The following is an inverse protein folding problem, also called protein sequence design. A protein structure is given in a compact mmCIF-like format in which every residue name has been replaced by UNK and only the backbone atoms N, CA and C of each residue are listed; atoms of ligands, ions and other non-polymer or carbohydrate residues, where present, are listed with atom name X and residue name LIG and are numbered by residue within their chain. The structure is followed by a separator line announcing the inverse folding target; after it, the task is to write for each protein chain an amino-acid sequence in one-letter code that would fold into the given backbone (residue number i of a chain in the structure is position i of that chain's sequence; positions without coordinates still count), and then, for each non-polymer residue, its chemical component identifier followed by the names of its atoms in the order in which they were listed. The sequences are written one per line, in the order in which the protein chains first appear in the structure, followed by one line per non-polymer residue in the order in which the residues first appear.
data_IF_998838425232
#
_entry.id   IF_998838425232
#
_cell.length_a   1.000
_cell.length_b   1.000
_cell.length_c   1.000
_cell.angle_alpha   90.00
_cell.angle_beta   90.00
_cell.angle_gamma   90.00
#
_symmetry.space_group_name_H-M   'P 1'
#
loop_
_entity.id
_entity.type
_entity.pdbx_description
1 polymer ?
#
# COMPACT_ATOMS: atom_id res chain seq x y z
N UNK A 1 -10.89 17.61 36.57
CA UNK A 1 -10.92 17.10 35.16
C UNK A 1 -9.64 16.44 35.10
N UNK A 2 -9.44 15.30 35.68
CA UNK A 2 -8.36 14.04 35.28
C UNK A 2 -8.67 13.36 33.67
N UNK A 3 -7.29 13.51 32.76
CA UNK A 3 -7.47 12.99 31.48
C UNK A 3 -7.06 11.47 32.12
N UNK A 4 -7.39 10.53 31.41
CA UNK A 4 -7.35 9.49 31.88
C UNK A 4 -5.93 8.44 30.92
N UNK A 5 -5.47 7.48 31.39
CA UNK A 5 -4.09 7.34 30.39
C UNK A 5 -4.29 7.02 28.80
N UNK A 6 -4.09 7.43 28.05
CA UNK A 6 -4.48 7.19 26.39
C UNK A 6 -5.07 8.11 25.94
N UNK A 7 -6.04 9.24 26.64
CA UNK A 7 -6.20 10.23 25.85
C UNK A 7 -5.16 11.45 24.94
N UNK A 8 -4.57 10.77 24.19
CA UNK A 8 -3.91 11.80 22.67
C UNK A 8 -5.47 11.73 22.19
N UNK A 9 -5.14 12.72 21.60
CA UNK A 9 -5.92 13.43 20.59
C UNK A 9 -5.68 12.58 19.39
N UNK A 10 -6.65 11.94 18.51
CA UNK A 10 -6.50 11.11 17.61
C UNK A 10 -5.51 11.18 16.48
N UNK A 11 -5.39 13.13 16.31
CA UNK A 11 -4.13 13.34 15.73
C UNK A 11 -2.90 13.47 16.43
N UNK A 12 -3.02 13.40 17.39
CA UNK A 12 -1.58 12.68 18.04
C UNK A 12 -0.93 11.36 18.06
N UNK A 13 -2.23 10.32 18.22
CA UNK A 13 -1.76 8.56 18.02
C UNK A 13 -1.13 8.43 16.74
N UNK A 14 -2.17 9.48 15.02
CA UNK A 14 -1.51 8.76 14.19
C UNK A 14 -0.09 9.51 13.94
N UNK A 15 0.10 10.28 14.39
CA UNK A 15 1.54 11.15 14.23
C UNK A 15 2.92 10.02 15.01
N UNK A 16 2.61 9.34 16.02
CA UNK A 16 3.06 8.79 16.94
C UNK A 16 3.30 7.35 16.78
N UNK A 17 2.68 6.69 15.99
CA UNK A 17 1.99 5.36 15.91
C UNK A 17 2.93 4.84 14.08
N UNK A 18 3.44 6.08 13.48
CA UNK A 18 4.46 5.70 12.43
C UNK A 18 5.98 5.17 13.00
N UNK A 19 5.87 3.88 13.03
CA UNK A 19 7.06 3.22 12.80
C UNK A 19 6.90 3.17 11.05
N UNK A 20 7.67 3.34 10.27
CA UNK A 20 7.96 2.49 9.26
C UNK A 20 8.78 1.47 9.26
N UNK A 21 8.01 0.55 9.36
CA UNK A 21 7.77 -0.71 9.18
C UNK A 21 7.41 -0.87 7.96
N UNK A 22 8.51 -1.22 6.61
CA UNK A 22 7.35 -1.71 5.39
C UNK A 22 7.62 -3.18 5.49
N UNK A 23 6.20 -3.00 6.15
CA UNK A 23 5.32 -4.45 5.94
C UNK A 23 4.42 -4.42 4.45
N UNK A 24 5.08 -5.22 3.47
CA UNK A 24 3.89 -5.31 2.16
C UNK A 24 2.65 -5.19 2.51
N UNK A 25 2.06 -4.65 2.31
CA UNK A 25 0.46 -4.39 1.64
C UNK A 25 0.59 -5.15 0.66
N UNK A 26 -1.03 -6.07 0.94
CA UNK A 26 -1.49 -6.42 -0.44
C UNK A 26 -2.46 -6.15 -1.26
N UNK A 27 -2.80 -4.88 -1.84
CA UNK A 27 -3.46 -4.31 -2.50
C UNK A 27 -3.98 -5.17 -3.93
N UNK A 28 -5.45 -4.68 -4.33
CA UNK A 28 -5.88 -4.99 -5.51
C UNK A 28 -5.26 -5.17 -6.54
N UNK A 29 -4.48 -4.14 -6.79
CA UNK A 29 -3.61 -4.43 -7.74
C UNK A 29 -2.19 -4.53 -7.99
N UNK A 30 -1.46 -4.86 -6.69
CA UNK A 30 -0.08 -5.62 -6.36
C UNK A 30 0.45 -5.32 -4.87
N UNK A 31 1.78 -5.91 -4.86
CA UNK A 31 2.72 -6.20 -3.54
C UNK A 31 3.54 -5.08 -3.60
N UNK A 32 2.91 -3.99 -2.13
CA UNK A 32 4.10 -2.66 -2.91
C UNK A 32 4.80 -2.61 -1.29
N UNK A 33 6.18 -2.22 -1.95
CA UNK A 33 7.03 -2.18 -0.58
C UNK A 33 7.95 -0.92 -1.13
N UNK A 34 7.48 0.42 -0.43
CA UNK A 34 8.12 1.70 -0.88
C UNK A 34 9.22 2.09 0.23
N UNK A 35 9.76 3.29 -0.46
CA UNK A 35 10.71 3.91 0.25
C UNK A 35 10.77 5.43 0.00
N UNK A 36 11.43 6.03 0.91
CA UNK A 36 11.86 7.75 0.82
C UNK A 36 12.33 7.94 -0.60
N UNK A 37 12.82 7.59 -1.56
CA UNK A 37 13.11 7.30 -2.96
C UNK A 37 12.89 6.78 -3.82
N UNK A 38 11.25 5.83 -3.81
CA UNK A 38 10.05 5.05 -4.36
C UNK A 38 9.60 5.23 -3.74
N UNK A 39 8.61 5.64 -4.99
CA UNK A 39 6.98 6.22 -4.00
C UNK A 39 5.83 5.28 -5.04
N UNK A 40 6.26 3.99 -5.81
CA UNK A 40 5.78 3.50 -6.77
C UNK A 40 6.09 1.66 -5.91
N UNK A 41 6.84 1.65 -5.36
CA UNK A 41 7.21 0.31 -4.56
C UNK A 41 6.72 -0.88 -5.23
N UNK A 42 7.06 -1.02 -6.31
CA UNK A 42 6.42 -2.28 -7.42
C UNK A 42 7.63 -2.81 -8.00
N UNK A 43 7.05 -4.14 -8.21
CA UNK A 43 7.98 -5.02 -9.06
C UNK A 43 7.41 -5.32 -10.11
N UNK A 44 8.29 -6.44 -11.00
CA UNK A 44 7.94 -7.43 -11.73
C UNK A 44 6.31 -8.16 -11.43
N UNK A 45 5.88 -8.17 -10.09
CA UNK A 45 4.28 -9.02 -10.03
C UNK A 45 3.30 -7.94 -10.73
N UNK A 46 3.44 -6.58 -10.02
CA UNK A 46 3.26 -5.48 -10.51
C UNK A 46 1.99 -5.22 -12.23
N UNK A 47 3.02 -5.83 -12.98
CA UNK A 47 2.83 -5.52 -14.55
C UNK A 47 1.75 -7.23 -14.91
N UNK A 48 0.96 -7.11 -16.10
CA UNK A 48 0.56 -8.10 -16.72
C UNK A 48 0.06 -7.52 -18.28
N UNK A 49 0.58 -8.37 -19.20
CA UNK A 49 0.47 -7.82 -21.00
C UNK A 49 -1.00 -8.26 -20.69
N UNK A 50 -1.69 -8.01 -22.00
CA UNK A 50 -3.14 -8.36 -22.09
C UNK A 50 -3.52 -8.13 -23.49
N UNK A 51 -3.84 -8.61 -24.60
CA UNK A 51 -4.66 -9.00 -26.21
C UNK A 51 -5.64 -8.73 -26.09
N UNK A 52 -6.28 -8.22 -26.62
CA UNK A 52 -7.70 -8.19 -27.26
C UNK A 52 -8.22 -9.41 -28.39
N UNK A 53 -9.17 -9.90 -27.81
CA UNK A 53 -9.59 -11.51 -28.73
C UNK A 53 -11.13 -11.38 -28.65
N UNK A 54 -11.54 -11.44 -29.78
CA UNK A 54 -13.07 -11.18 -29.76
C UNK A 54 -13.89 -10.26 -29.02
N UNK A 55 -13.29 -9.23 -28.78
CA UNK A 55 -13.76 -7.31 -27.75
C UNK A 55 -13.31 -7.86 -26.32
N UNK A 56 -12.44 -9.10 -26.09
CA UNK A 56 -12.63 -9.57 -24.82
C UNK A 56 -11.01 -9.47 -24.22
N UNK A 57 -10.79 -9.37 -23.11
CA UNK A 57 -9.61 -8.60 -22.92
C UNK A 57 -8.91 -10.15 -22.33
N UNK A 58 -7.77 -10.84 -22.38
CA UNK A 58 -7.12 -11.82 -22.45
C UNK A 58 -5.80 -12.07 -22.00
N UNK A 59 -5.29 -12.49 -20.75
CA UNK A 59 -3.91 -12.35 -20.85
C UNK A 59 -3.02 -12.95 -21.88
N UNK A 60 -2.07 -12.07 -22.08
CA UNK A 60 -1.10 -12.70 -23.20
C UNK A 60 0.31 -13.36 -22.16
N UNK A 61 0.19 -14.99 -22.80
CA UNK A 61 1.06 -15.78 -22.04
C UNK A 61 2.70 -15.35 -22.91
#
# INVERSE_FOLDING_TARGET
MRLLPGSGSSWAQIKAGVVVSATAGALTHAIMTMSKTDHAGLDHRARLMVKVENGKWILSK
#
